data_IF_377308295110
#
_entry.id   IF_377308295110
#
_cell.length_a   1.000
_cell.length_b   1.000
_cell.length_c   1.000
_cell.angle_alpha   90.00
_cell.angle_beta   90.00
_cell.angle_gamma   90.00
#
_symmetry.space_group_name_H-M   'P 1'
#
loop_
_entity.id
_entity.type
_entity.pdbx_description
1 polymer ?
#
# COMPACT_ATOMS: atom_id res chain seq x y z
N UNK A 1 9.52 9.08 12.88
CA UNK A 1 9.44 8.96 11.86
C UNK A 1 10.65 9.01 11.08
N UNK A 2 11.14 10.09 10.47
CA UNK A 2 12.77 10.55 9.63
C UNK A 2 13.55 9.90 9.40
N UNK A 3 13.87 9.29 10.94
CA UNK A 3 14.76 7.88 10.98
C UNK A 3 13.90 6.34 10.24
N UNK A 4 12.89 6.36 10.17
CA UNK A 4 12.61 5.09 9.51
C UNK A 4 11.86 5.28 7.60
N UNK A 5 11.92 6.52 7.23
CA UNK A 5 12.04 6.99 5.89
C UNK A 5 12.99 8.13 5.96
N UNK A 6 14.03 7.71 5.68
CA UNK A 6 14.99 9.33 5.84
C UNK A 6 14.87 9.66 4.17
N UNK A 7 14.58 8.75 3.32
CA UNK A 7 14.36 9.81 1.92
C UNK A 7 12.89 10.18 1.64
N UNK A 8 11.81 10.38 2.66
CA UNK A 8 10.79 11.20 2.90
C UNK A 8 10.71 12.38 2.76
N UNK A 9 9.79 12.92 2.19
CA UNK A 9 9.75 14.99 2.57
C UNK A 9 8.94 14.92 4.04
N UNK A 10 9.51 15.81 4.50
CA UNK A 10 9.63 16.19 6.27
C UNK A 10 8.45 16.62 5.95
N UNK A 11 7.14 17.16 5.26
CA UNK A 11 5.79 17.80 4.88
C UNK A 11 5.01 16.27 5.27
N UNK A 12 5.63 15.48 4.49
CA UNK A 12 4.45 13.80 4.61
C UNK A 12 4.56 13.28 5.87
N UNK A 13 5.71 13.18 6.26
CA UNK A 13 6.23 12.46 7.63
C UNK A 13 5.37 13.41 8.71
N UNK A 14 5.62 14.57 9.02
CA UNK A 14 4.82 15.69 9.38
C UNK A 14 3.02 14.82 9.55
N UNK A 15 2.64 15.25 8.35
CA UNK A 15 1.16 14.35 8.18
C UNK A 15 0.62 13.17 8.95
N UNK A 16 1.88 12.18 8.61
CA UNK A 16 1.67 11.05 9.44
C UNK A 16 1.55 11.18 10.70
N UNK A 17 2.79 11.32 11.44
CA UNK A 17 2.93 12.16 13.00
C UNK A 17 2.02 12.86 13.33
N UNK A 18 1.15 13.57 13.10
CA UNK A 18 -0.27 14.31 13.31
C UNK A 18 -1.13 13.34 13.46
N UNK A 19 -1.69 12.73 12.51
CA UNK A 19 -2.79 11.66 12.19
C UNK A 19 -2.71 10.54 13.64
N UNK A 20 -1.42 10.69 13.51
CA UNK A 20 -0.92 9.04 14.24
C UNK A 20 -1.14 9.53 15.87
N UNK A 21 -0.32 10.55 16.10
CA UNK A 21 -0.63 11.48 17.15
C UNK A 21 -2.11 11.80 18.01
N UNK A 22 -3.00 12.38 17.20
CA UNK A 22 -4.49 12.25 17.31
C UNK A 22 -4.91 10.89 17.86
N UNK A 23 -4.76 10.05 17.40
CA UNK A 23 -5.60 8.95 17.13
C UNK A 23 -5.02 7.53 17.51
N UNK A 24 -3.86 7.58 18.39
CA UNK A 24 -2.82 6.19 18.57
C UNK A 24 -3.47 5.59 19.40
N UNK A 25 -4.56 5.58 20.46
CA UNK A 25 -5.06 4.41 21.00
C UNK A 25 -6.19 3.94 20.20
N UNK A 26 -7.16 5.20 19.38
CA UNK A 26 -7.94 3.95 17.73
C UNK A 26 -7.81 3.27 17.00
N UNK A 27 -6.28 3.64 17.00
CA UNK A 27 -5.71 2.76 15.55
C UNK A 27 -4.83 1.43 16.62
N UNK A 28 -5.16 0.93 18.22
CA UNK A 28 -4.32 0.20 18.73
C UNK A 28 -2.97 0.17 18.23
N UNK A 29 -2.53 1.56 17.99
CA UNK A 29 -1.21 1.76 18.06
C UNK A 29 0.10 2.45 19.67
N UNK A 30 -0.46 1.71 20.54
CA UNK A 30 -0.44 3.27 21.89
C UNK A 30 0.93 2.06 22.38
N UNK A 31 1.08 0.97 22.13
CA UNK A 31 2.25 0.75 22.80
C UNK A 31 3.41 0.14 21.88
N UNK A 32 5.02 0.62 22.37
CA UNK A 32 6.31 0.64 21.22
C UNK A 32 6.38 -0.51 20.46
N UNK A 33 5.88 -1.88 21.33
CA UNK A 33 6.20 -3.26 20.80
C UNK A 33 4.62 -2.93 19.02
N UNK A 34 3.40 -2.46 19.35
CA UNK A 34 2.84 -2.62 18.11
C UNK A 34 3.17 -1.68 16.98
N UNK A 35 3.97 -0.29 17.51
CA UNK A 35 4.65 0.06 16.27
C UNK A 35 5.42 -0.39 15.74
N UNK A 36 6.61 -1.48 16.85
CA UNK A 36 7.18 -1.68 15.60
C UNK A 36 7.17 -2.81 14.89
N UNK A 37 6.17 -3.79 14.98
CA UNK A 37 5.22 -4.67 14.06
C UNK A 37 5.03 -3.98 12.88
N UNK A 38 3.72 -2.63 13.35
CA UNK A 38 3.24 -1.98 12.07
C UNK A 38 4.21 -1.14 11.17
N UNK A 39 5.56 -0.55 11.83
CA UNK A 39 6.18 0.12 10.92
C UNK A 39 7.07 -1.13 10.15
N UNK A 40 7.42 -2.41 10.94
CA UNK A 40 8.17 -2.90 10.09
C UNK A 40 7.67 -3.52 8.92
N UNK A 41 6.44 -3.79 9.00
CA UNK A 41 5.86 -3.80 7.52
C UNK A 41 5.68 -2.54 6.91
N UNK A 42 4.78 -1.73 7.29
CA UNK A 42 5.03 -0.53 6.36
C UNK A 42 6.43 -0.07 5.60
N UNK A 43 7.74 0.43 6.19
CA UNK A 43 8.96 0.07 5.75
C UNK A 43 9.30 -0.70 4.36
N UNK A 44 8.76 -2.18 4.38
CA UNK A 44 8.53 -2.47 3.35
C UNK A 44 7.93 -2.16 1.92
N UNK A 45 6.58 -1.79 2.61
CA UNK A 45 5.69 -1.86 1.66
C UNK A 45 6.08 -0.19 0.84
N UNK A 46 7.08 0.50 1.48
CA UNK A 46 6.51 1.81 0.91
C UNK A 46 8.03 2.28 0.81
N UNK A 47 9.04 1.70 0.70
CA UNK A 47 10.27 1.94 1.09
C UNK A 47 11.27 3.41 2.04
N UNK A 48 12.43 3.24 2.30
CA UNK A 48 13.06 4.19 2.30
C UNK A 48 12.31 5.98 2.12
N UNK A 49 11.76 6.00 0.74
CA UNK A 49 11.44 7.58 0.22
C UNK A 49 9.86 7.59 0.24
N UNK A 50 9.63 6.76 1.16
CA UNK A 50 7.81 6.53 1.98
C UNK A 50 6.57 6.68 0.79
N UNK A 51 7.04 5.82 -0.41
CA UNK A 51 6.42 6.46 -1.97
C UNK A 51 4.74 5.07 -1.87
N UNK A 52 4.11 6.42 -1.54
CA UNK A 52 2.51 5.79 -1.09
C UNK A 52 1.50 5.46 -2.10
N UNK A 53 2.30 5.51 -3.41
CA UNK A 53 1.39 4.91 -4.83
C UNK A 53 2.38 3.68 -5.32
N UNK A 54 1.57 2.83 -5.97
CA UNK A 54 2.63 2.21 -6.55
C UNK A 54 2.75 2.76 -8.36
N UNK A 55 3.87 2.12 -8.58
CA UNK A 55 4.30 2.60 -10.03
C UNK A 55 4.25 1.97 -11.02
N UNK A 56 3.71 2.23 -12.05
CA UNK A 56 3.06 1.33 -13.41
C UNK A 56 4.30 1.12 -14.69
N UNK A 57 5.86 1.38 -13.99
CA UNK A 57 6.99 1.25 -15.55
C UNK A 57 7.44 -0.37 -15.03
N UNK A 58 6.66 -0.86 -16.28
CA UNK A 58 6.99 -2.67 -16.68
C UNK A 58 7.50 -2.78 -18.01
N UNK A 59 8.55 -4.19 -17.78
CA UNK A 59 9.21 -4.60 -19.14
C UNK A 59 7.84 -5.19 -19.56
N UNK A 60 8.05 -5.08 -20.95
CA UNK A 60 6.69 -5.95 -21.43
C UNK A 60 6.76 -7.12 -21.48
N UNK A 61 8.24 -7.95 -21.22
CA UNK A 61 8.20 -9.40 -20.96
C UNK A 61 7.44 -10.16 -19.70
N UNK A 62 7.93 -8.92 -18.46
CA UNK A 62 7.24 -9.19 -17.11
C UNK A 62 5.95 -9.19 -17.08
N UNK A 63 5.35 -8.43 -18.15
CA UNK A 63 4.14 -8.22 -17.97
C UNK A 63 2.82 -9.31 -18.68
N UNK A 64 3.54 -10.60 -18.82
CA UNK A 64 3.47 -11.69 -18.96
C UNK A 64 2.92 -12.62 -18.21
N UNK A 65 2.97 -12.16 -16.97
CA UNK A 65 2.77 -12.81 -15.73
C UNK A 65 1.23 -12.86 -15.11
N UNK A 66 0.88 -11.19 -15.89
CA UNK A 66 -0.61 -11.03 -15.57
C UNK A 66 -1.55 -11.74 -16.70
N UNK A 67 -2.62 -12.48 -16.63
CA UNK A 67 -3.01 -13.45 -17.42
C UNK A 67 -3.92 -12.14 -18.30
N UNK A 68 -4.35 -10.96 -18.04
CA UNK A 68 -4.42 -10.18 -18.84
C UNK A 68 -3.58 -9.97 -20.22
N UNK A 69 -2.38 -9.92 -20.00
CA UNK A 69 -0.95 -9.70 -20.89
C UNK A 69 -0.95 -10.63 -21.49
N UNK A 70 -0.90 -11.71 -20.78
CA UNK A 70 -0.64 -13.02 -21.69
C UNK A 70 -1.66 -13.73 -22.59
N UNK A 71 -3.12 -13.19 -22.51
CA UNK A 71 -3.70 -13.26 -23.56
C UNK A 71 -3.57 -11.95 -25.06
N UNK A 72 -3.54 -11.02 -24.39
CA UNK A 72 -3.34 -9.62 -25.22
C UNK A 72 -1.73 -9.39 -25.63
N UNK A 73 -0.91 -10.10 -25.55
CA UNK A 73 0.71 -9.51 -25.65
C UNK A 73 0.99 -8.25 -26.57
N UNK A 74 0.36 -8.05 -26.91
CA UNK A 74 0.55 -6.82 -28.23
C UNK A 74 -0.11 -5.50 -27.10
N UNK A 75 -1.11 -5.88 -25.81
CA UNK A 75 -0.99 -4.66 -25.43
C UNK A 75 -0.10 -4.46 -24.30
N UNK A 76 1.27 -5.88 -23.90
CA UNK A 76 2.25 -5.99 -22.84
C UNK A 76 3.16 -5.38 -23.70
N UNK A 77 3.69 -4.80 -25.57
CA UNK A 77 4.58 -4.54 -26.41
C UNK A 77 4.10 -3.51 -25.80
N UNK A 78 2.85 -2.38 -26.18
CA UNK A 78 2.60 -1.62 -26.48
C UNK A 78 2.77 -0.50 -25.96
N UNK A 79 2.60 -0.99 -24.19
CA UNK A 79 2.89 -0.13 -23.18
C UNK A 79 4.01 -0.52 -21.95
N UNK A 80 4.47 -1.91 -22.67
CA UNK A 80 5.59 -1.99 -21.32
C UNK A 80 7.35 -1.19 -22.05
N UNK A 81 8.01 -1.61 -21.28
CA UNK A 81 9.25 -0.64 -21.68
C UNK A 81 10.61 -2.17 -22.23
N UNK A 82 11.26 -1.84 -23.28
CA UNK A 82 11.26 -3.06 -23.71
C UNK A 82 13.32 -3.39 -23.31
N UNK A 83 14.66 -2.25 -23.72
CA UNK A 83 16.01 -2.53 -23.26
C UNK A 83 16.34 -1.56 -22.41
N UNK A 84 15.35 -0.15 -22.54
CA UNK A 84 16.11 1.33 -21.54
C UNK A 84 14.55 0.99 -20.83
N UNK A 85 14.58 1.48 -19.24
CA UNK A 85 13.56 1.89 -18.39
C UNK A 85 12.91 2.68 -18.77
N UNK A 86 11.54 2.74 -19.53
CA UNK A 86 10.45 3.56 -19.71
C UNK A 86 10.44 4.21 -20.95
N UNK A 87 11.37 3.41 -21.85
CA UNK A 87 11.19 3.86 -23.55
C UNK A 87 10.60 2.09 -24.04
N UNK A 88 9.50 2.49 -24.78
CA UNK A 88 9.07 1.60 -25.67
C UNK A 88 9.66 0.81 -26.61
N UNK A 89 9.08 -0.28 -27.06
CA UNK A 89 9.70 -0.92 -28.40
C UNK A 89 9.28 0.37 -29.57
N UNK A 90 8.49 0.91 -29.99
CA UNK A 90 8.09 2.24 -30.68
C UNK A 90 9.86 3.48 -30.46
N UNK A 91 10.42 3.24 -29.95
CA UNK A 91 11.57 4.55 -29.17
C UNK A 91 10.57 5.77 -28.29
N UNK A 92 9.57 5.67 -28.19
CA UNK A 92 8.63 6.45 -27.36
C UNK A 92 8.48 6.84 -25.76
N UNK A 93 8.77 7.19 -25.03
CA UNK A 93 9.10 7.12 -23.63
C UNK A 93 7.26 6.85 -23.21
N UNK A 94 7.58 5.88 -21.99
CA UNK A 94 6.28 5.59 -21.43
C UNK A 94 5.62 6.92 -21.55
N UNK A 95 3.98 6.98 -20.95
CA UNK A 95 3.01 8.26 -21.03
C UNK A 95 2.23 7.56 -19.70
N UNK A 96 1.40 8.59 -19.23
CA UNK A 96 0.45 8.22 -18.27
C UNK A 96 -0.48 7.08 -19.20
N UNK A 97 -1.33 6.91 -20.04
CA UNK A 97 -2.23 6.08 -20.70
C UNK A 97 -0.98 4.91 -20.69
N UNK A 98 0.00 4.66 -20.55
CA UNK A 98 0.80 3.58 -20.88
C UNK A 98 0.55 2.66 -19.16
N UNK A 99 0.51 3.54 -18.03
CA UNK A 99 0.51 3.23 -16.62
C UNK A 99 -1.23 2.72 -16.70
N UNK A 100 -2.27 3.69 -16.46
CA UNK A 100 -3.16 3.14 -16.63
C UNK A 100 -3.62 2.04 -17.27
N UNK A 101 -2.66 1.68 -18.72
CA UNK A 101 -3.22 0.37 -19.23
C UNK A 101 -2.59 -0.90 -18.76
N UNK A 102 -1.66 -0.37 -18.16
CA UNK A 102 -0.74 -1.61 -17.36
C UNK A 102 -1.64 -2.19 -16.23
N UNK A 103 -1.99 -0.91 -14.99
CA UNK A 103 -2.77 -1.52 -13.94
C UNK A 103 -3.89 -1.89 -14.39
N UNK A 104 -4.90 -1.23 -15.60
CA UNK A 104 -6.06 -1.91 -15.65
C UNK A 104 -5.56 -3.35 -16.27
N UNK A 105 -4.77 -3.69 -17.08
CA UNK A 105 -4.18 -5.47 -17.45
C UNK A 105 -3.80 -6.11 -16.16
N UNK A 106 -3.27 -5.71 -14.94
CA UNK A 106 -2.86 -5.98 -13.87
C UNK A 106 -4.16 -6.24 -12.98
N UNK A 107 -5.21 -5.89 -12.80
CA UNK A 107 -6.15 -5.84 -11.77
C UNK A 107 -7.67 -5.53 -12.11
N UNK A 108 -7.79 -5.22 -13.63
CA UNK A 108 -8.99 -5.39 -14.26
C UNK A 108 -9.66 -6.34 -14.45
N UNK A 109 -11.12 -6.97 -14.43
CA UNK A 109 -11.58 -8.11 -14.10
C UNK A 109 -10.93 -9.09 -13.30
N UNK A 110 -10.72 -8.83 -11.75
CA UNK A 110 -10.14 -9.36 -10.47
C UNK A 110 -11.43 -9.23 -9.92
N UNK A 111 -11.94 -10.25 -9.60
CA UNK A 111 -13.61 -10.38 -9.17
C UNK A 111 -13.34 -10.21 -7.29
N UNK A 112 -11.95 -10.90 -7.31
CA UNK A 112 -12.02 -10.89 -5.49
C UNK A 112 -11.04 -9.36 -5.20
N UNK A 113 -11.30 -8.35 -5.87
CA UNK A 113 -10.47 -7.39 -5.97
C UNK A 113 -12.29 -6.19 -6.15
N UNK A 114 -13.20 -7.07 -7.07
CA UNK A 114 -14.53 -6.33 -7.17
C UNK A 114 -14.24 -5.34 -7.96
N UNK A 115 -12.83 -5.40 -8.57
CA UNK A 115 -13.00 -4.45 -10.43
C UNK A 115 -13.91 -5.23 -11.22
N UNK A 116 -14.18 -4.19 -12.04
CA UNK A 116 -14.82 -4.22 -13.23
C UNK A 116 -13.46 -4.93 -14.26
N UNK A 117 -13.77 -4.75 -15.97
CA UNK A 117 -13.20 -5.27 -16.61
C UNK A 117 -12.03 -4.50 -16.83
N UNK A 118 -11.32 -4.83 -18.19
CA UNK A 118 -9.69 -4.09 -18.37
C UNK A 118 -10.63 -2.53 -19.10
N UNK A 119 -11.88 -2.68 -19.56
CA UNK A 119 -11.96 -1.59 -20.74
C UNK A 119 -12.67 -0.08 -18.87
N UNK A 120 -13.30 -0.50 -17.64
CA UNK A 120 -13.57 -0.13 -16.79
C UNK A 120 -12.53 0.80 -16.55
N UNK A 121 -11.56 0.77 -16.77
CA UNK A 121 -10.67 1.88 -15.26
C UNK A 121 -10.47 1.13 -14.84
N UNK A 122 -11.02 0.63 -13.38
CA UNK A 122 -11.17 -0.05 -12.31
C UNK A 122 -9.71 -0.37 -11.79
N UNK A 123 -8.67 -0.91 -12.55
CA UNK A 123 -7.29 -1.17 -12.12
C UNK A 123 -6.68 -0.17 -12.13
N UNK A 124 -6.65 0.69 -12.96
CA UNK A 124 -5.88 2.54 -12.56
C UNK A 124 -6.78 2.89 -11.48
N UNK A 125 -8.17 3.03 -11.50
CA UNK A 125 -8.99 3.93 -10.27
C UNK A 125 -8.50 3.08 -9.00
N UNK A 126 -8.24 2.39 -8.79
CA UNK A 126 -8.46 1.18 -7.55
C UNK A 126 -6.95 0.76 -7.40
N UNK A 127 -5.29 1.08 -8.29
CA UNK A 127 -4.68 0.83 -7.75
C UNK A 127 -3.70 1.25 -6.34
N UNK A 128 -2.67 0.07 -5.95
CA UNK A 128 -2.49 0.35 -5.09
C UNK A 128 -2.14 1.47 -4.52
N UNK A 129 -2.43 2.04 -3.04
CA UNK A 129 -2.20 3.62 -2.48
C UNK A 129 -1.97 3.05 -1.16
N UNK A 130 -1.61 4.12 -0.64
CA UNK A 130 -0.94 4.65 1.04
C UNK A 130 0.07 3.16 1.62
N UNK A 131 0.12 3.22 3.04
CA UNK A 131 1.24 2.90 3.80
C UNK A 131 1.36 1.38 3.41
N UNK A 132 0.49 0.55 3.49
CA UNK A 132 -0.07 -1.01 2.86
C UNK A 132 -0.71 -1.23 1.79
N UNK A 133 -1.00 -0.62 0.79
CA UNK A 133 -0.87 -1.01 -0.67
C UNK A 133 -2.48 -1.04 -0.51
N UNK A 134 -3.53 -0.38 -0.58
CA UNK A 134 -4.91 -0.98 -0.32
C UNK A 134 -4.98 -0.32 -2.06
N UNK A 135 -5.77 -1.51 -2.53
CA UNK A 135 -6.09 -2.01 -3.86
C UNK A 135 -7.23 -2.94 -4.12
N UNK A 136 -7.74 -2.36 -5.42
CA UNK A 136 -8.97 -2.87 -5.40
C UNK A 136 -10.52 -2.32 -4.65
N UNK A 137 -11.23 -1.98 -6.05
CA UNK A 137 -13.01 -1.61 -5.84
C UNK A 137 -13.63 -1.60 -4.45
N UNK A 138 -13.44 -3.25 -3.89
CA UNK A 138 -14.29 -3.58 -2.92
C UNK A 138 -13.36 -3.13 -1.35
N UNK A 139 -12.18 -3.11 -1.54
CA UNK A 139 -11.36 -2.84 -0.27
C UNK A 139 -11.27 -0.84 -0.40
N UNK A 140 -11.29 0.21 -0.95
CA UNK A 140 -11.82 1.56 -1.04
C UNK A 140 -13.02 1.80 -0.53
N UNK A 141 -13.99 0.65 -1.04
CA UNK A 141 -15.42 0.73 -0.54
C UNK A 141 -15.10 0.76 1.26
N UNK A 142 -15.17 -0.68 1.28
CA UNK A 142 -14.86 -1.20 3.25
C UNK A 142 -13.97 0.23 3.90
N UNK A 143 -13.18 0.45 3.06
CA UNK A 143 -12.25 1.26 4.21
C UNK A 143 -12.97 2.66 4.29
N UNK A 144 -13.78 3.16 3.09
CA UNK A 144 -14.73 4.14 3.33
C UNK A 144 -15.99 3.78 4.34
N UNK A 145 -16.46 2.65 4.35
CA UNK A 145 -17.66 2.26 5.33
C UNK A 145 -16.53 2.30 6.96
N UNK A 146 -15.87 2.49 6.45
CA UNK A 146 -14.96 1.81 8.26
C UNK A 146 -14.73 3.46 8.39
N UNK A 147 -14.35 4.30 7.94
CA UNK A 147 -13.94 5.58 8.02
C UNK A 147 -15.51 6.63 8.43
N UNK A 148 -16.25 6.01 7.53
CA UNK A 148 -18.09 6.74 7.73
C UNK A 148 -18.60 5.97 9.41
N UNK A 149 -18.38 5.12 9.68
CA UNK A 149 -18.95 4.32 10.67
C UNK A 149 -17.97 4.99 12.40
N UNK A 150 -16.90 5.29 11.90
CA UNK A 150 -16.09 6.03 13.09
C UNK A 150 -16.15 7.08 12.57
N UNK A 151 -16.99 8.24 12.26
CA UNK A 151 -16.84 9.60 12.17
C UNK A 151 -17.15 10.47 13.33
N UNK A 152 -16.72 9.45 14.70
CA UNK A 152 -16.49 10.37 16.05
C UNK A 152 -14.86 10.70 15.92
N UNK A 153 -14.40 9.92 15.55
CA UNK A 153 -12.92 10.24 15.67
C UNK A 153 -12.52 11.70 14.78
N UNK A 154 -13.50 11.78 13.50
CA UNK A 154 -12.92 12.78 12.53
C UNK A 154 -14.45 13.39 12.29
N UNK A 155 -15.30 14.63 13.10
CA UNK A 155 -15.99 14.51 12.94
C UNK A 155 -16.14 15.97 11.65
N UNK A 156 -15.41 16.15 11.16
CA UNK A 156 -15.28 17.23 9.70
C UNK A 156 -15.01 16.48 8.46
N UNK A 157 -14.36 15.20 8.86
CA UNK A 157 -14.53 14.86 7.56
C UNK A 157 -14.86 13.94 6.80
N UNK A 158 -15.71 14.12 5.94
CA UNK A 158 -16.64 13.33 5.24
C UNK A 158 -15.91 12.69 4.11
N UNK A 159 -14.56 12.00 3.99
CA UNK A 159 -13.71 11.33 2.89
C UNK A 159 -14.34 10.55 2.12
N UNK A 160 -14.82 9.75 1.22
CA UNK A 160 -15.25 8.62 0.27
C UNK A 160 -13.88 8.46 -0.53
N UNK A 161 -13.42 7.02 0.02
CA UNK A 161 -12.13 6.52 -0.68
C UNK A 161 -13.14 5.49 -2.19
N UNK A 162 -13.89 5.11 -2.44
CA UNK A 162 -14.47 4.34 -3.31
C UNK A 162 -14.29 5.69 -4.35
N UNK A 163 -15.50 6.80 -4.29
CA UNK A 163 -15.37 7.86 -5.21
C UNK A 163 -14.20 8.74 -5.46
N UNK A 164 -13.36 8.89 -4.83
CA UNK A 164 -11.92 9.64 -4.63
C UNK A 164 -10.35 9.16 -4.19
N UNK A 165 -10.36 7.82 -5.04
CA UNK A 165 -9.19 7.47 -3.89
C UNK A 165 -7.91 7.34 -4.40
N UNK A 166 -7.47 9.03 -4.74
CA UNK A 166 -6.39 9.61 -4.76
C UNK A 166 -6.13 10.28 -3.44
N UNK A 167 -7.53 10.24 -2.90
CA UNK A 167 -7.28 10.77 -0.91
C UNK A 167 -6.41 9.66 -0.51
N UNK A 168 -6.17 8.16 -0.88
CA UNK A 168 -5.25 7.74 -0.03
C UNK A 168 -4.17 7.56 -0.38
N UNK A 169 -3.81 8.46 -1.37
CA UNK A 169 -2.29 9.07 -1.19
C UNK A 169 -2.07 9.65 -0.37
N UNK A 170 -2.79 10.61 0.37
CA UNK A 170 -2.59 12.15 1.39
C UNK A 170 -1.81 11.35 2.51
N UNK A 171 -0.84 11.79 3.11
CA UNK A 171 -0.35 11.27 4.41
C UNK A 171 -1.50 10.54 5.76
N UNK A 172 -2.30 11.47 5.72
CA UNK A 172 -3.40 11.31 6.97
C UNK A 172 -4.33 10.23 6.62
N UNK A 173 -4.77 9.85 5.07
CA UNK A 173 -5.71 9.24 4.55
C UNK A 173 -4.72 7.95 4.44
N UNK A 174 -3.92 7.90 4.16
CA UNK A 174 -2.39 6.13 3.97
C UNK A 174 -2.24 6.08 5.34
N UNK A 175 -2.22 6.42 6.27
CA UNK A 175 -1.96 6.19 7.90
C UNK A 175 -3.68 5.68 8.59
N UNK A 176 -4.89 6.09 8.23
CA UNK A 176 -6.15 5.52 8.53
C UNK A 176 -6.59 4.55 7.72
N UNK A 177 -5.82 4.41 6.26
CA UNK A 177 -6.52 2.92 5.54
C UNK A 177 -4.93 1.64 6.14
N UNK A 178 -4.19 1.92 6.59
CA UNK A 178 -3.28 1.06 6.97
C UNK A 178 -3.48 0.82 8.64
N UNK A 179 -3.95 1.71 9.45
CA UNK A 179 -5.14 1.32 10.92
C UNK A 179 -6.29 0.45 10.72
N UNK A 180 -7.04 1.36 9.55
CA UNK A 180 -8.18 0.44 9.38
C UNK A 180 -7.59 -1.18 9.35
N UNK A 181 -6.75 -1.52 8.09
CA UNK A 181 -6.38 -3.15 8.07
C UNK A 181 -5.53 -3.39 9.36
N UNK A 182 -4.63 -2.86 9.77
CA UNK A 182 -4.14 -3.45 10.91
C UNK A 182 -5.19 -3.54 12.13
N UNK A 183 -6.60 -2.79 12.15
CA UNK A 183 -7.44 -2.84 13.01
C UNK A 183 -8.55 -4.41 13.29
N UNK A 184 -8.60 -4.43 11.55
CA UNK A 184 -9.73 -5.29 11.10
C UNK A 184 -9.49 -6.38 10.48
N UNK A 185 -8.39 -6.43 10.91
CA UNK A 185 -7.78 -8.24 10.67
C UNK A 185 -6.77 -8.19 12.13
N UNK A 186 -7.32 -8.00 12.86
CA UNK A 186 -6.82 -8.15 14.17
C UNK A 186 -5.14 -8.18 14.71
N UNK A 187 -4.49 -7.42 13.39
CA UNK A 187 -3.06 -7.58 13.90
C UNK A 187 -3.02 -7.17 15.34
N UNK A 188 -3.39 -6.01 16.12
CA UNK A 188 -2.66 -5.63 17.15
C UNK A 188 -2.88 -7.33 18.35
N UNK A 189 -3.52 -7.97 18.26
CA UNK A 189 -3.44 -9.61 19.16
C UNK A 189 -2.44 -10.23 18.40
N UNK A 190 -2.39 -10.10 17.48
CA UNK A 190 -0.74 -10.87 17.05
C UNK A 190 0.72 -10.40 17.28
N UNK A 191 0.90 -9.33 17.25
CA UNK A 191 1.55 -8.47 17.60
C UNK A 191 1.87 -8.27 19.90
N UNK A 192 1.17 -8.56 20.17
CA UNK A 192 0.88 -8.70 21.54
C UNK A 192 1.60 -10.31 21.87
N UNK A 193 1.76 -11.11 20.88
CA UNK A 193 2.20 -12.29 21.65
C UNK A 193 3.80 -12.04 21.07
N UNK A 194 4.17 -11.28 21.33
CA UNK A 194 5.64 -10.84 21.61
C UNK A 194 6.69 -10.34 20.14
N UNK A 195 7.74 -9.76 20.82
CA UNK A 195 8.76 -9.66 20.19
C UNK A 195 9.73 -10.48 19.43
N UNK A 196 9.03 -11.31 18.50
CA UNK A 196 9.99 -12.49 17.84
C UNK A 196 9.30 -12.62 16.34
N UNK A 197 10.43 -12.74 15.57
CA UNK A 197 10.59 -13.22 13.89
C UNK A 197 9.34 -14.00 13.86
N UNK A 198 8.81 -15.09 14.27
CA UNK A 198 7.42 -15.78 14.15
C UNK A 198 6.18 -14.89 14.38
N UNK A 199 6.29 -13.70 15.20
CA UNK A 199 5.58 -12.81 15.05
C UNK A 199 5.10 -11.82 14.07
N UNK A 200 6.38 -11.55 13.35
CA UNK A 200 6.46 -10.92 12.19
C UNK A 200 6.30 -11.14 11.06
N UNK A 201 6.07 -12.59 11.02
CA UNK A 201 5.89 -13.52 10.23
C UNK A 201 4.68 -13.98 10.03
N UNK A 202 4.04 -13.74 11.31
CA UNK A 202 2.26 -14.24 10.91
C UNK A 202 1.57 -12.26 10.99
N UNK A 203 2.08 -11.90 11.16
CA UNK A 203 1.43 -10.36 10.46
C UNK A 203 2.09 -10.66 9.38
N UNK A 204 3.10 -10.25 8.02
CA UNK A 204 2.97 -10.92 7.35
C UNK A 204 2.37 -11.45 6.22
N UNK A 205 2.27 -12.66 6.90
CA UNK A 205 1.16 -14.00 6.51
C UNK A 205 -0.30 -13.29 5.99
N UNK A 206 -0.49 -12.01 6.93
CA UNK A 206 -2.10 -11.39 6.84
C UNK A 206 -1.50 -9.98 5.81
N UNK A 207 -0.78 -9.76 5.87
CA UNK A 207 -0.64 -8.19 5.20
C UNK A 207 0.12 -9.05 3.14
N UNK A 208 0.89 -9.61 3.40
CA UNK A 208 0.95 -10.47 2.36
C UNK A 208 1.52 -11.56 2.02
N UNK A 209 0.78 -12.78 2.42
CA UNK A 209 1.29 -14.06 2.48
C UNK A 209 2.03 -14.17 1.01
N UNK A 210 2.40 -14.28 0.24
CA UNK A 210 3.06 -14.40 -1.13
C UNK A 210 4.01 -13.80 -1.30
N UNK A 211 4.48 -12.97 -0.16
CA UNK A 211 5.83 -12.15 -0.75
C UNK A 211 6.86 -12.96 -0.18
N UNK A 212 7.79 -12.57 -0.62
CA UNK A 212 9.42 -13.02 -0.51
C UNK A 212 10.11 -12.03 0.38
N UNK A 213 9.70 -11.14 0.74
CA UNK A 213 10.35 -10.54 1.96
C UNK A 213 9.64 -10.17 3.42
N UNK A 214 9.71 -11.36 3.64
CA UNK A 214 9.50 -11.90 5.14
C UNK A 214 10.77 -11.68 6.04
N UNK A 215 11.54 -12.60 5.67
CA UNK A 215 13.12 -11.74 6.27
C UNK A 215 13.68 -10.40 6.52
N UNK A 216 13.45 -9.72 5.36
CA UNK A 216 13.59 -8.16 5.26
C UNK A 216 12.54 -7.56 6.38
N UNK A 217 11.54 -7.74 6.32
CA UNK A 217 10.36 -7.21 7.79
C UNK A 217 10.84 -8.07 9.33
N UNK A 218 11.41 -9.01 9.12
CA UNK A 218 11.98 -9.56 10.34
C UNK A 218 12.98 -8.05 10.62
N UNK A 219 14.06 -8.05 9.59
CA UNK A 219 14.90 -6.75 10.05
C UNK A 219 14.95 -5.48 10.31
N UNK A 220 13.82 -5.57 9.72
CA UNK A 220 13.21 -4.05 9.37
C UNK A 220 12.52 -3.85 11.34
N UNK A 221 12.06 -5.02 11.77
CA UNK A 221 11.37 -5.01 13.67
C UNK A 221 12.43 -4.77 14.12
N UNK A 222 13.39 -5.59 13.96
CA UNK A 222 14.95 -5.90 14.67
C UNK A 222 15.55 -4.39 14.65
N UNK A 223 16.06 -3.87 13.71
CA UNK A 223 16.27 -2.71 14.00
C UNK A 223 15.07 -1.18 14.75
N UNK A 224 14.20 -1.05 14.34
CA UNK A 224 13.27 -0.45 15.17
C UNK A 224 13.40 -0.49 16.59
N UNK A 225 13.18 -1.79 17.04
CA UNK A 225 13.23 -2.86 18.13
C UNK A 225 14.65 -2.54 18.72
N UNK A 226 15.82 -2.55 18.33
CA UNK A 226 17.18 -2.58 18.96
C UNK A 226 17.39 -0.70 18.94
N UNK A 227 17.21 0.06 18.31
CA UNK A 227 17.28 1.43 18.56
C UNK A 227 15.87 2.20 19.29
N UNK A 228 14.84 1.65 19.80
CA UNK A 228 14.50 2.26 20.70
C UNK A 228 13.28 3.10 20.03
N UNK A 229 13.07 3.42 18.67
CA UNK A 229 12.79 4.16 18.07
C UNK A 229 11.26 4.89 18.58
N UNK A 230 10.59 3.89 19.17
CA UNK A 230 9.09 3.91 20.23
C UNK A 230 9.49 3.90 21.77
N UNK A 231 10.09 3.89 22.36
CA UNK A 231 10.59 3.73 23.83
C UNK A 231 10.34 5.06 24.10
#
# INVERSE_FOLDING_TARGET
MKQLFPGARPEDLQGVADELNAHIEFYKLDSPLRRAHFFAQVMQEVGPSFRLEEGFVWKSSALMMFTYFKKNPMQAIAHGYEKVISLKADGTRMVQEDFEAIANGAYGGRSDLGNGDYKSGDGWRYRGRGMKQLTGRTNYREFTNWHKNHQGEWPEDRANFEEDPDLVSLPKYAVRSAAYFWVAHELPAIADKGATADQVNAITRVVNSRTDSYEARVVNFQKINIRGDFN
#
